data_IF_250051157094
#
_entry.id   IF_250051157094
#
_cell.length_a   1.000
_cell.length_b   1.000
_cell.length_c   1.000
_cell.angle_alpha   90.00
_cell.angle_beta   90.00
_cell.angle_gamma   90.00
#
_symmetry.space_group_name_H-M   'P 1'
#
loop_
_entity.id
_entity.type
_entity.pdbx_description
1 polymer ?
#
# COMPACT_ATOMS: atom_id res chain seq x y z
N UNK A 1 -25.64 1.10 -11.05
CA UNK A 1 -24.52 1.61 -11.64
C UNK A 1 -22.92 1.34 -11.07
N UNK A 2 -21.93 1.64 -11.78
CA UNK A 2 -20.93 1.08 -11.18
C UNK A 2 -20.06 1.89 -9.98
N UNK A 3 -20.71 3.20 -9.79
CA UNK A 3 -20.60 3.86 -8.98
C UNK A 3 -20.89 3.46 -7.49
N UNK A 4 -22.34 3.01 -7.53
CA UNK A 4 -23.18 2.14 -6.69
C UNK A 4 -22.61 1.23 -6.28
N UNK A 5 -21.74 0.30 -7.26
CA UNK A 5 -21.03 -0.96 -7.00
C UNK A 5 -19.88 -0.73 -6.16
N UNK A 6 -19.01 0.31 -6.86
CA UNK A 6 -17.54 0.85 -5.82
C UNK A 6 -18.22 1.30 -4.23
N UNK A 7 -18.97 2.21 -4.38
CA UNK A 7 -19.58 2.66 -3.08
C UNK A 7 -19.85 1.28 -2.35
N UNK A 8 -20.35 0.08 -2.95
CA UNK A 8 -20.86 -1.24 -1.83
C UNK A 8 -19.15 -2.49 -1.58
N UNK A 9 -18.56 -2.14 -2.57
CA UNK A 9 -17.13 -3.03 -2.02
C UNK A 9 -16.47 -2.20 -1.01
N UNK A 10 -16.20 -0.63 -1.18
CA UNK A 10 -15.99 -0.09 0.39
C UNK A 10 -16.38 -0.25 1.70
N UNK A 11 -17.94 0.05 1.29
CA UNK A 11 -18.74 0.26 2.84
C UNK A 11 -18.82 -0.93 3.38
N UNK A 12 -18.99 -2.45 2.23
CA UNK A 12 -20.14 -3.55 3.58
C UNK A 12 -18.67 -4.52 3.53
N UNK A 13 -18.73 -5.24 4.65
CA UNK A 13 -17.91 -6.35 4.81
C UNK A 13 -19.38 -7.41 3.92
N UNK A 14 -18.45 -7.55 2.70
CA UNK A 14 -19.17 -8.57 1.85
C UNK A 14 -18.08 -9.61 1.11
N UNK A 15 -17.01 -10.27 1.27
CA UNK A 15 -16.40 -11.01 0.82
C UNK A 15 -16.90 -11.69 -0.69
N UNK A 16 -17.49 -11.47 -1.17
CA UNK A 16 -18.24 -11.71 -2.52
C UNK A 16 -18.08 -10.42 -3.23
N UNK A 17 -18.14 -9.39 -2.74
CA UNK A 17 -17.84 -8.00 -3.86
C UNK A 17 -16.80 -7.71 -3.09
N UNK A 18 -16.01 -8.07 -4.55
CA UNK A 18 -14.59 -7.45 -5.36
C UNK A 18 -14.60 -6.74 -6.34
N UNK A 19 -12.96 -6.57 -7.21
CA UNK A 19 -12.92 -5.81 -8.31
C UNK A 19 -13.06 -6.72 -9.19
N UNK A 20 -14.63 -6.58 -9.69
CA UNK A 20 -14.44 -7.91 -11.03
C UNK A 20 -14.74 -7.04 -12.44
N UNK A 21 -14.80 -6.06 -12.86
CA UNK A 21 -14.97 -5.05 -13.77
C UNK A 21 -14.02 -3.94 -14.27
N UNK A 22 -13.91 -3.57 -15.32
CA UNK A 22 -12.85 -2.44 -15.92
C UNK A 22 -13.53 -1.31 -15.29
N UNK A 23 -15.13 -1.40 -15.61
CA UNK A 23 -15.89 0.33 -15.04
C UNK A 23 -15.59 0.27 -13.65
N UNK A 24 -15.66 -0.53 -13.35
CA UNK A 24 -15.43 -0.09 -11.93
C UNK A 24 -13.92 0.24 -11.15
N UNK A 25 -12.66 -0.30 -11.62
CA UNK A 25 -11.28 -0.44 -11.99
C UNK A 25 -11.31 1.26 -12.12
N UNK A 26 -11.65 1.59 -13.64
CA UNK A 26 -11.69 3.04 -13.85
C UNK A 26 -12.31 4.24 -13.27
N UNK A 27 -13.47 3.75 -12.25
CA UNK A 27 -14.32 4.69 -11.79
C UNK A 27 -12.99 4.60 -10.13
N UNK A 28 -12.90 3.52 -10.23
CA UNK A 28 -11.73 3.47 -8.90
C UNK A 28 -10.86 4.76 -9.14
N UNK A 29 -10.11 4.73 -10.10
CA UNK A 29 -8.95 5.98 -10.55
C UNK A 29 -9.40 7.11 -10.68
N UNK A 30 -10.53 7.20 -10.96
CA UNK A 30 -10.51 8.72 -11.62
C UNK A 30 -11.49 9.43 -10.18
N UNK A 31 -12.31 8.17 -8.79
CA UNK A 31 -12.20 8.90 -7.83
C UNK A 31 -11.50 9.06 -6.71
N UNK A 32 -10.35 8.22 -6.51
CA UNK A 32 -9.18 7.92 -5.44
C UNK A 32 -7.83 8.37 -5.73
N UNK A 33 -7.70 7.84 -7.27
CA UNK A 33 -6.19 7.89 -7.90
C UNK A 33 -5.47 9.26 -7.35
N UNK A 34 -5.88 10.31 -7.74
CA UNK A 34 -5.38 11.55 -7.52
C UNK A 34 -5.44 11.84 -5.91
N UNK A 35 -6.06 11.35 -4.90
CA UNK A 35 -5.91 11.46 -3.52
C UNK A 35 -5.18 10.84 -2.69
N UNK A 36 -4.95 9.00 -3.13
CA UNK A 36 -4.23 8.35 -2.78
C UNK A 36 -2.41 8.51 -3.53
N UNK A 37 -2.55 9.19 -4.76
CA UNK A 37 -1.26 9.76 -4.81
C UNK A 37 -0.43 10.55 -3.84
N UNK A 38 -1.45 11.83 -3.84
CA UNK A 38 -1.45 13.32 -3.27
C UNK A 38 -0.90 12.83 -0.88
N UNK A 39 -1.65 11.77 -0.98
CA UNK A 39 -1.15 10.98 0.63
C UNK A 39 -0.10 10.57 0.50
N UNK A 40 0.68 9.96 -0.10
CA UNK A 40 1.45 9.47 -0.28
C UNK A 40 2.65 10.09 -0.78
N UNK A 41 2.55 11.18 -1.20
CA UNK A 41 3.35 12.41 -1.62
C UNK A 41 3.77 12.87 -0.29
N UNK A 42 2.48 13.41 0.57
CA UNK A 42 2.65 13.96 2.13
C UNK A 42 3.48 13.20 2.95
N UNK A 43 3.30 11.54 2.64
CA UNK A 43 4.08 10.79 3.97
C UNK A 43 5.46 10.63 3.36
N UNK A 44 5.60 10.46 2.13
CA UNK A 44 6.82 10.58 1.40
C UNK A 44 7.81 11.75 1.57
N UNK A 45 7.17 12.89 2.33
CA UNK A 45 8.19 13.98 2.63
C UNK A 45 8.98 13.96 3.65
N UNK A 46 8.40 13.05 4.70
CA UNK A 46 9.29 12.59 5.53
C UNK A 46 10.50 11.89 5.43
N UNK A 47 10.74 11.87 4.30
CA UNK A 47 12.06 10.92 3.70
C UNK A 47 13.04 11.83 2.95
N UNK A 48 12.61 12.85 2.52
CA UNK A 48 12.82 13.96 2.02
C UNK A 48 14.35 14.43 2.81
N UNK A 49 15.31 14.35 1.97
CA UNK A 49 16.84 14.27 2.50
C UNK A 49 17.55 13.94 3.73
N UNK A 50 16.91 12.57 3.72
CA UNK A 50 17.19 11.26 4.71
C UNK A 50 18.35 10.54 3.88
N UNK A 51 19.44 10.73 4.84
CA UNK A 51 20.87 10.27 3.78
C UNK A 51 21.02 9.14 4.06
N UNK A 52 19.99 8.21 4.58
CA UNK A 52 19.85 6.54 4.75
C UNK A 52 19.20 5.92 3.27
N UNK A 53 18.30 6.76 2.69
CA UNK A 53 17.69 6.59 1.49
C UNK A 53 18.84 6.31 0.35
N UNK A 54 18.77 4.93 -0.09
CA UNK A 54 19.89 4.52 -1.37
C UNK A 54 19.57 6.20 -2.17
N UNK A 55 20.38 5.94 -3.31
CA UNK A 55 20.12 6.49 -5.00
C UNK A 55 19.08 5.67 -5.14
N UNK A 56 19.80 4.36 -5.69
CA UNK A 56 18.92 3.34 -6.02
C UNK A 56 17.89 2.51 -4.93
N UNK A 57 16.73 3.01 -4.82
CA UNK A 57 15.63 2.17 -3.95
C UNK A 57 14.73 1.33 -4.06
N UNK A 58 14.77 0.26 -3.38
CA UNK A 58 13.57 -1.00 -4.02
C UNK A 58 12.39 -0.77 -3.05
N UNK A 59 11.38 -0.60 -3.86
CA UNK A 59 10.07 0.48 -3.01
C UNK A 59 8.96 -0.66 -3.64
N UNK A 60 8.27 -1.50 -2.72
CA UNK A 60 7.25 -2.88 -2.64
C UNK A 60 5.98 -2.26 -1.98
N UNK A 61 5.09 -2.64 -2.99
CA UNK A 61 3.69 -2.09 -2.68
C UNK A 61 2.78 -3.45 -2.28
N UNK A 62 1.86 -3.41 -1.61
CA UNK A 62 1.29 -4.94 -1.46
C UNK A 62 -0.27 -4.27 -1.48
N UNK A 63 -1.14 -5.01 -2.48
CA UNK A 63 -2.14 -5.32 -2.89
C UNK A 63 -2.58 -3.75 -2.92
N UNK A 64 -1.35 -3.39 -4.46
CA UNK A 64 -1.11 -2.00 -5.28
C UNK A 64 -2.18 -1.57 -5.92
N UNK A 65 -2.96 -2.74 -6.07
CA UNK A 65 -4.65 -2.43 -7.10
C UNK A 65 -3.72 -1.45 -8.18
N UNK A 66 -4.24 -0.34 -8.59
CA UNK A 66 -3.83 0.53 -9.74
C UNK A 66 -2.51 1.08 -9.41
N UNK A 67 -1.88 1.55 -8.60
CA UNK A 67 -0.58 1.89 -8.15
C UNK A 67 -0.55 2.87 -8.47
N UNK A 68 -1.46 3.98 -7.62
CA UNK A 68 -1.61 5.19 -7.43
C UNK A 68 -0.30 6.07 -6.69
N UNK A 69 0.00 5.40 -5.34
CA UNK A 69 0.96 5.49 -4.86
C UNK A 69 2.32 5.79 -5.33
N UNK A 70 2.80 5.13 -6.48
CA UNK A 70 3.68 5.20 -7.45
C UNK A 70 4.27 6.95 -7.40
N UNK A 71 3.40 7.62 -8.39
CA UNK A 71 2.97 8.91 -8.20
C UNK A 71 3.49 9.74 -6.87
N UNK A 72 3.33 9.34 -6.36
CA UNK A 72 3.34 10.21 -4.94
C UNK A 72 5.09 9.99 -4.56
N UNK A 73 5.54 8.48 -4.39
CA UNK A 73 7.02 8.24 -4.06
C UNK A 73 7.92 9.16 -5.14
N UNK A 74 7.67 8.74 -6.50
CA UNK A 74 8.48 9.64 -7.36
C UNK A 74 8.36 10.86 -7.59
N UNK A 75 7.31 11.94 -7.46
CA UNK A 75 7.22 13.47 -6.95
C UNK A 75 7.82 13.97 -6.22
N UNK A 76 7.92 13.00 -4.30
CA UNK A 76 8.52 13.45 -3.63
C UNK A 76 10.02 13.03 -3.82
N UNK A 77 10.72 11.89 -4.22
CA UNK A 77 11.71 11.53 -4.35
C UNK A 77 12.68 11.48 -5.50
N UNK A 78 12.29 12.61 -6.48
CA UNK A 78 13.03 12.88 -7.60
C UNK A 78 14.63 12.47 -8.04
N UNK A 79 14.99 12.94 -6.99
CA UNK A 79 16.42 12.61 -7.23
C UNK A 79 16.96 10.93 -7.02
N UNK A 80 16.13 10.16 -6.61
CA UNK A 80 16.30 8.86 -7.10
C UNK A 80 15.68 7.68 -8.23
N UNK A 81 16.52 6.46 -8.19
CA UNK A 81 15.72 5.98 -9.47
C UNK A 81 15.11 4.90 -8.25
N UNK A 82 13.74 4.67 -8.83
CA UNK A 82 12.70 4.10 -7.89
C UNK A 82 12.94 2.16 -8.57
N UNK A 83 13.26 1.49 -8.08
CA UNK A 83 13.03 0.07 -8.19
C UNK A 83 11.65 -0.16 -7.79
N UNK A 84 10.42 -0.04 -8.48
CA UNK A 84 9.40 -0.17 -7.73
C UNK A 84 8.45 -1.99 -8.35
N UNK A 85 8.25 -2.56 -7.24
CA UNK A 85 7.53 -3.55 -7.39
C UNK A 85 6.35 -3.79 -6.61
N UNK A 86 5.21 -3.65 -7.98
CA UNK A 86 3.64 -3.72 -6.97
C UNK A 86 2.81 -5.42 -7.15
N UNK A 87 2.61 -5.89 -5.92
CA UNK A 87 2.14 -6.95 -5.49
C UNK A 87 0.21 -7.08 -5.97
N UNK A 88 -0.12 -7.39 -6.60
CA UNK A 88 -1.94 -7.64 -6.38
C UNK A 88 -2.25 -9.14 -6.82
N UNK A 89 -2.92 -9.84 -6.35
CA UNK A 89 -3.68 -10.95 -6.37
C UNK A 89 -4.56 -10.87 -7.28
N UNK A 90 -5.18 -9.77 -7.97
CA UNK A 90 -6.15 -9.18 -8.67
C UNK A 90 -5.45 -8.94 -9.81
N UNK A 91 -5.99 -9.83 -10.74
CA UNK A 91 -5.52 -9.61 -12.47
C UNK A 91 -5.91 -8.36 -13.05
N UNK A 92 -6.89 -8.11 -12.53
CA UNK A 92 -8.25 -7.47 -13.21
C UNK A 92 -7.08 -5.69 -13.21
N UNK A 93 -6.49 -5.24 -12.64
CA UNK A 93 -6.08 -3.85 -12.41
C UNK A 93 -4.30 -4.20 -13.38
N UNK A 94 -3.82 -5.57 -14.02
CA UNK A 94 -3.04 -5.57 -14.87
C UNK A 94 -3.14 -4.72 -16.40
N UNK A 95 -3.92 -4.43 -17.03
CA UNK A 95 -3.99 -3.17 -17.89
C UNK A 95 -3.57 -1.77 -17.30
N UNK A 96 -4.09 -1.11 -16.47
CA UNK A 96 -4.10 -0.13 -15.84
C UNK A 96 -2.61 -0.13 -15.59
N UNK A 97 -2.12 -1.30 -14.54
CA UNK A 97 -0.34 -1.28 -14.47
C UNK A 97 0.21 -1.39 -15.43
N UNK A 98 0.13 -1.99 -16.53
CA UNK A 98 1.28 -1.69 -17.94
C UNK A 98 0.94 -0.21 -18.45
N UNK A 99 0.12 0.70 -17.96
CA UNK A 99 -0.04 2.30 -18.80
C UNK A 99 1.06 2.73 -17.46
N UNK A 100 0.56 2.09 -16.21
CA UNK A 100 1.52 2.71 -15.51
C UNK A 100 2.93 2.84 -15.37
N UNK A 101 3.44 1.48 -15.77
CA UNK A 101 4.92 0.99 -16.02
C UNK A 101 5.34 1.97 -17.40
N UNK A 102 5.07 2.43 -18.13
CA UNK A 102 5.57 3.17 -19.04
C UNK A 102 5.23 4.86 -19.24
N UNK A 103 4.87 5.29 -17.77
CA UNK A 103 4.80 6.82 -17.47
C UNK A 103 6.13 6.88 -16.87
N UNK A 104 6.68 5.86 -16.42
CA UNK A 104 7.92 6.44 -15.88
C UNK A 104 9.74 5.71 -16.58
N UNK A 105 9.84 6.37 -17.40
CA UNK A 105 11.39 5.27 -18.41
C UNK A 105 12.38 5.56 -17.45
N UNK A 106 12.15 6.86 -16.25
CA UNK A 106 13.76 6.23 -15.58
C UNK A 106 13.89 5.82 -14.53
N UNK A 107 12.65 4.91 -14.44
CA UNK A 107 12.20 4.21 -13.17
C UNK A 107 12.24 2.62 -13.72
N UNK A 108 12.17 1.54 -12.84
CA UNK A 108 12.23 0.16 -13.07
C UNK A 108 10.74 -0.21 -12.40
N UNK A 109 9.57 -0.23 -12.95
CA UNK A 109 8.58 -0.46 -12.56
C UNK A 109 8.23 -1.72 -13.23
N UNK A 110 7.77 -2.45 -12.05
CA UNK A 110 7.14 -3.75 -12.08
C UNK A 110 6.09 -4.12 -11.71
N UNK A 111 5.34 -5.04 -11.73
CA UNK A 111 4.06 -5.69 -11.34
C UNK A 111 4.20 -7.57 -11.25
N UNK A 112 3.78 -8.29 -10.05
CA UNK A 112 3.42 -9.44 -10.26
C UNK A 112 2.11 -9.63 -9.49
N UNK A 113 1.50 -10.62 -9.72
CA UNK A 113 0.36 -11.45 -9.60
C UNK A 113 0.08 -12.46 -8.91
N UNK A 114 1.01 -12.46 -7.72
CA UNK A 114 1.59 -13.58 -7.13
C UNK A 114 1.52 -12.58 -5.60
N UNK A 115 1.44 -13.69 -4.70
CA UNK A 115 1.43 -13.36 -2.86
C UNK A 115 2.69 -12.68 -2.63
N UNK A 116 2.79 -11.60 -2.03
CA UNK A 116 3.99 -10.76 -1.76
C UNK A 116 4.74 -11.72 -1.15
N UNK A 117 4.53 -12.71 0.12
CA UNK A 117 4.95 -13.36 1.31
C UNK A 117 5.54 -14.75 0.33
N UNK A 118 4.95 -15.34 -0.43
CA UNK A 118 5.37 -16.16 -1.38
C UNK A 118 6.35 -15.91 -2.15
N UNK A 119 6.27 -14.57 -2.85
CA UNK A 119 7.35 -14.11 -3.47
C UNK A 119 8.75 -13.75 -2.60
N UNK A 120 8.73 -13.00 -1.58
CA UNK A 120 10.10 -13.03 -0.47
C UNK A 120 10.30 -14.11 0.38
N UNK A 121 9.49 -15.41 -0.06
CA UNK A 121 9.68 -16.82 0.47
C UNK A 121 11.10 -17.24 -0.36
N UNK A 122 10.49 -16.82 -1.82
CA UNK A 122 11.83 -17.54 -3.28
C UNK A 122 12.84 -16.42 -3.33
N UNK A 123 13.08 -15.33 -2.97
CA UNK A 123 13.43 -14.15 -3.14
C UNK A 123 14.70 -13.50 -1.71
N UNK A 124 15.84 -13.27 -2.11
CA UNK A 124 16.36 -12.49 -0.87
C UNK A 124 16.49 -11.01 -0.92
N UNK A 125 15.42 -10.23 -1.77
CA UNK A 125 15.10 -9.10 -1.77
C UNK A 125 15.64 -8.16 -0.57
N UNK A 126 15.91 -7.04 -0.32
CA UNK A 126 15.99 -6.34 0.39
C UNK A 126 15.00 -4.91 -0.01
N UNK A 127 14.32 -4.52 0.68
CA UNK A 127 13.36 -3.74 0.58
C UNK A 127 13.93 -2.54 1.40
N UNK A 128 14.20 -1.00 0.44
CA UNK A 128 14.05 -0.07 1.40
C UNK A 128 12.85 0.45 1.78
N UNK A 129 11.68 0.50 1.11
CA UNK A 129 10.20 0.97 1.50
C UNK A 129 9.55 0.16 1.15
N UNK A 130 8.44 -0.46 2.25
CA UNK A 130 7.37 -1.28 1.83
C UNK A 130 6.07 -0.29 1.81
N UNK A 131 5.04 -0.56 1.34
CA UNK A 131 4.19 0.59 1.16
C UNK A 131 2.85 -0.77 1.27
N UNK A 132 1.96 -0.29 2.07
CA UNK A 132 0.27 -0.47 2.59
C UNK A 132 -0.55 0.67 2.34
N UNK A 133 -1.16 0.79 0.95
CA UNK A 133 -1.56 2.19 1.07
C UNK A 133 -3.50 1.40 0.78
N UNK A 134 -4.07 1.49 1.69
CA UNK A 134 -5.64 0.82 1.76
C UNK A 134 -5.75 -0.31 2.05
N UNK A 135 -4.60 -1.24 2.76
CA UNK A 135 -4.63 -2.76 2.42
C UNK A 135 -5.22 -2.73 3.25
N UNK A 136 -4.92 -2.37 4.91
CA UNK A 136 -5.27 -3.15 6.35
C UNK A 136 -6.59 -2.50 6.23
N UNK A 137 -6.97 -1.59 5.93
CA UNK A 137 -8.92 -1.42 5.88
C UNK A 137 -9.57 -2.73 4.66
N UNK A 138 -9.43 -3.12 3.88
CA UNK A 138 -9.49 -4.20 2.93
C UNK A 138 -9.04 -5.65 3.45
N UNK A 139 -8.45 -5.83 3.66
CA UNK A 139 -8.16 -7.15 4.46
C UNK A 139 -9.31 -6.97 5.93
N UNK A 140 -9.21 -6.03 6.55
CA UNK A 140 -9.99 -6.74 7.82
C UNK A 140 -11.65 -6.30 7.10
N UNK A 141 -12.05 -6.20 6.34
CA UNK A 141 -13.35 -6.62 5.22
C UNK A 141 -13.70 -7.79 4.99
N UNK A 142 -12.46 -8.07 4.34
CA UNK A 142 -12.29 -9.30 3.32
C UNK A 142 -11.83 -10.53 3.88
N UNK A 143 -10.85 -10.85 4.56
CA UNK A 143 -10.22 -11.80 5.61
C UNK A 143 -10.96 -11.88 6.94
N UNK A 144 -10.72 -13.10 7.18
CA UNK A 144 -10.63 -13.36 8.64
C UNK A 144 -9.15 -12.59 9.48
N UNK A 145 -9.87 -13.54 11.08
CA UNK A 145 -8.94 -12.69 11.65
C UNK A 145 -7.59 -13.67 11.14
N UNK A 146 -7.73 -14.78 10.96
CA UNK A 146 -6.26 -15.20 11.39
C UNK A 146 -5.60 -15.33 10.22
N UNK A 147 -6.23 -14.85 8.80
CA UNK A 147 -5.33 -14.56 8.07
C UNK A 147 -4.80 -12.97 8.47
N UNK A 148 -5.52 -11.89 9.04
CA UNK A 148 -5.13 -10.76 9.50
C UNK A 148 -3.92 -11.06 10.47
N UNK A 149 -3.87 -11.95 11.38
CA UNK A 149 -2.77 -11.85 12.19
C UNK A 149 -1.34 -12.71 11.58
N UNK A 150 -1.94 -13.62 10.71
CA UNK A 150 -0.83 -14.46 9.86
C UNK A 150 0.20 -13.34 9.01
N UNK A 151 -0.67 -12.51 8.12
CA UNK A 151 -0.24 -11.03 7.63
C UNK A 151 0.77 -10.51 8.55
N UNK A 152 0.38 -10.08 9.23
CA UNK A 152 0.80 -9.50 10.60
C UNK A 152 2.47 -9.76 10.91
N UNK A 153 2.31 -11.28 11.32
CA UNK A 153 3.65 -11.63 12.06
C UNK A 153 4.76 -11.87 10.90
N UNK A 154 4.37 -12.06 9.49
CA UNK A 154 4.89 -12.31 8.49
C UNK A 154 5.32 -10.56 8.49
N UNK A 155 4.89 -9.82 7.93
CA UNK A 155 5.83 -8.36 8.21
C UNK A 155 6.63 -7.96 9.15
N UNK A 156 6.34 -8.64 10.59
CA UNK A 156 6.78 -8.92 11.39
C UNK A 156 8.50 -9.24 11.15
N UNK A 157 8.14 -10.39 11.40
CA UNK A 157 9.60 -11.48 11.22
C UNK A 157 10.16 -11.07 9.40
N UNK A 158 9.63 -10.51 8.78
CA UNK A 158 10.68 -9.84 7.33
C UNK A 158 11.56 -8.64 8.44
N UNK A 159 10.80 -7.64 8.88
CA UNK A 159 11.73 -6.54 9.56
C UNK A 159 12.49 -7.41 10.63
N UNK A 160 12.36 -7.97 11.08
CA UNK A 160 13.16 -8.84 12.55
C UNK A 160 14.65 -9.44 11.68
N UNK A 161 14.06 -10.01 10.33
CA UNK A 161 15.07 -10.46 9.56
C UNK A 161 16.15 -8.83 8.54
N UNK A 162 16.03 -8.17 9.09
CA UNK A 162 16.18 -6.37 8.14
C UNK A 162 16.57 -7.21 6.71
N UNK A 163 15.21 -7.47 6.14
CA UNK A 163 14.80 -7.13 4.72
C UNK A 163 13.71 -5.83 4.38
N UNK A 164 13.42 -5.14 5.33
CA UNK A 164 12.78 -4.27 5.08
C UNK A 164 13.22 -3.06 6.09
N UNK A 165 14.04 -1.68 5.30
CA UNK A 165 14.04 -0.72 6.27
C UNK A 165 13.02 0.03 6.62
N UNK A 166 11.81 0.65 5.89
CA UNK A 166 10.95 1.50 5.81
C UNK A 166 9.52 1.14 5.67
N UNK A 167 8.60 0.94 6.81
CA UNK A 167 7.06 1.01 6.20
C UNK A 167 6.34 1.96 6.15
N UNK A 168 5.69 2.56 5.02
CA UNK A 168 4.92 3.33 5.34
C UNK A 168 3.20 2.62 5.14
N UNK A 169 2.59 3.49 5.61
CA UNK A 169 1.25 2.90 5.78
C UNK A 169 0.09 4.31 5.97
N UNK A 170 -0.62 4.11 4.80
CA UNK A 170 -1.76 4.93 4.45
C UNK A 170 -2.87 4.62 4.53
N UNK A 171 -3.69 4.18 5.49
CA UNK A 171 -5.09 3.76 5.51
C UNK A 171 -5.88 4.70 6.33
N UNK A 172 -7.66 4.81 6.15
CA UNK A 172 -8.41 4.88 7.02
C UNK A 172 -8.61 4.67 8.07
N UNK A 173 -8.73 6.08 9.11
CA UNK A 173 -9.06 5.51 10.15
C UNK A 173 -11.01 5.08 10.59
N UNK A 174 -11.28 4.27 10.44
CA UNK A 174 -12.78 3.80 10.18
C UNK A 174 -12.81 3.14 11.67
N UNK A 175 -13.91 4.38 12.26
CA UNK A 175 -14.59 4.95 13.47
C UNK A 175 -15.87 4.16 13.04
N UNK A 176 -16.36 3.84 11.71
CA UNK A 176 -17.40 3.52 11.51
C UNK A 176 -17.60 1.66 10.82
N UNK A 177 -18.60 1.20 12.19
CA UNK A 177 -18.44 -0.16 11.31
C UNK A 177 -17.87 -0.72 12.58
N UNK A 178 -17.03 -1.87 12.44
CA UNK A 178 -16.06 -2.87 12.99
C UNK A 178 -15.23 -2.40 13.62
N UNK A 179 -14.39 -1.55 12.88
CA UNK A 179 -13.00 -0.52 13.61
C UNK A 179 -11.59 -1.25 13.65
N UNK A 180 -11.59 -2.68 12.48
CA UNK A 180 -11.53 -3.51 12.26
C UNK A 180 -9.47 -2.95 11.49
N UNK A 181 -9.62 -2.29 10.54
CA UNK A 181 -8.61 -1.65 10.00
C UNK A 181 -7.49 -1.09 10.74
N UNK A 182 -7.99 0.27 11.41
CA UNK A 182 -7.42 0.72 12.71
C UNK A 182 -6.50 -0.71 13.19
N UNK A 183 -7.06 -1.40 14.20
CA UNK A 183 -7.05 -2.39 15.26
C UNK A 183 -5.54 -3.18 14.16
N UNK A 184 -5.96 -3.54 13.27
CA UNK A 184 -4.75 -4.45 12.49
C UNK A 184 -3.73 -3.19 12.33
N UNK A 185 -3.52 -1.73 11.98
CA UNK A 185 -2.13 -1.05 12.22
C UNK A 185 -1.47 -0.99 13.56
N UNK A 186 -3.10 -0.80 14.51
CA UNK A 186 -2.14 -0.77 15.59
C UNK A 186 -1.85 -2.01 16.69
N UNK A 187 -1.97 -2.79 15.85
CA UNK A 187 -1.54 -4.37 16.26
C UNK A 187 -0.35 -4.80 15.35
N UNK A 188 0.04 -4.22 14.37
CA UNK A 188 1.53 -3.89 13.39
C UNK A 188 2.20 -3.12 14.09
N UNK A 189 1.61 -2.40 14.30
CA UNK A 189 2.44 -0.93 15.22
C UNK A 189 3.32 -1.25 16.39
N UNK A 190 2.30 -1.98 17.32
CA UNK A 190 2.83 -2.94 18.44
C UNK A 190 3.64 -3.77 18.72
N UNK A 191 3.44 -4.56 17.74
CA UNK A 191 4.63 -5.76 17.49
C UNK A 191 6.03 -5.12 16.99
N UNK A 192 5.83 -4.20 16.39
CA UNK A 192 7.03 -3.57 15.87
C UNK A 192 7.79 -2.51 16.73
N UNK A 193 7.02 -2.16 17.57
CA UNK A 193 7.52 -1.12 18.45
C UNK A 193 8.07 -2.00 19.46
N UNK A 194 7.82 -3.25 19.82
CA UNK A 194 8.84 -4.54 20.90
C UNK A 194 10.06 -4.51 20.30
N UNK A 195 9.83 -4.07 18.82
CA UNK A 195 11.55 -4.79 18.29
C UNK A 195 12.49 -3.32 18.33
N UNK A 196 13.75 -3.41 19.31
CA UNK A 196 14.44 -2.00 19.75
C UNK A 196 15.31 -1.91 18.72
N UNK A 197 15.29 -2.31 17.07
CA UNK A 197 15.63 -1.72 16.44
C UNK A 197 14.88 -1.02 15.20
N UNK A 198 13.61 -0.81 15.60
CA UNK A 198 12.33 -0.17 14.88
C UNK A 198 12.15 1.04 15.83
N UNK A 199 12.41 2.46 14.95
CA UNK A 199 11.77 3.29 14.83
C UNK A 199 10.62 3.75 14.36
N UNK A 200 9.43 4.38 15.48
CA UNK A 200 8.19 4.45 14.88
C UNK A 200 7.86 5.81 14.78
N UNK A 201 7.65 6.73 13.70
CA UNK A 201 7.37 7.83 13.95
C UNK A 201 5.55 7.70 13.06
N UNK A 202 5.04 8.06 13.90
CA UNK A 202 3.38 8.15 13.89
C UNK A 202 2.75 9.32 13.28
N UNK A 203 2.13 9.32 12.30
CA UNK A 203 1.45 10.86 12.11
C UNK A 203 0.07 10.78 11.88
N UNK A 204 -1.05 11.36 13.20
CA UNK A 204 -2.06 11.30 12.84
C UNK A 204 -2.70 12.59 12.16
N UNK A 205 -3.34 11.86 11.02
CA UNK A 205 -3.71 13.57 10.21
C UNK A 205 -5.36 13.13 9.47
N UNK A 206 -5.84 14.36 9.42
CA UNK A 206 -6.93 13.85 8.40
C UNK A 206 -6.76 15.03 7.26
N UNK A 207 -7.13 14.37 5.80
CA UNK A 207 -6.73 15.27 4.91
C UNK A 207 -8.48 15.78 4.65
N UNK A 208 -8.57 16.65 4.63
CA UNK A 208 -9.82 17.27 4.63
C UNK A 208 -9.89 17.74 2.93
N UNK A 209 -10.95 16.30 2.97
CA UNK A 209 -11.32 16.62 1.45
C UNK A 209 -11.97 17.99 1.18
N UNK A 210 -11.20 18.47 0.31
CA UNK A 210 -11.85 20.50 -0.30
C UNK A 210 -13.57 19.79 -0.50
N UNK A 211 -14.46 20.52 0.39
CA UNK A 211 -16.09 20.96 -0.02
C UNK A 211 -16.05 21.06 -1.46
N UNK A 212 -16.59 20.12 -2.24
CA UNK A 212 -16.73 20.90 -3.77
C UNK A 212 -18.13 21.75 -3.38
#
# INVERSE_FOLDING_TARGET
DCYSCLSKIQRYVNRDLTYRCEKIIHNYVLKHGHRYASEIDKIMSYFTGDPQLPIGMNVYSVGCGPSTEIFGVINRLPNHVIHYKGFDTNQIWAPLNNCVRTLFPGHDVQFEDVDFFQFMAENDDHIDILIFNYLLSDMARQKDATFCSTFIDNVVSLCEARRISHIVINDVYLTYGTGTGYALMEELARKLQNNRNITWQGWRGHFATPKQ
#
